data_IF_908143037094
#
_entry.id   IF_908143037094
#
_cell.length_a   1.000
_cell.length_b   1.000
_cell.length_c   1.000
_cell.angle_alpha   90.00
_cell.angle_beta   90.00
_cell.angle_gamma   90.00
#
_symmetry.space_group_name_H-M   'P 1'
#
loop_
_entity.id
_entity.type
_entity.pdbx_description
1 polymer ?
#
# COMPACT_ATOMS: atom_id res chain seq x y z
N UNK A 1 -14.91 29.81 -17.00
CA UNK A 1 -14.67 28.21 -16.36
C UNK A 1 -14.82 27.93 -14.87
N UNK A 2 -16.27 27.68 -14.72
CA UNK A 2 -16.33 27.06 -13.45
C UNK A 2 -15.68 25.90 -13.15
N UNK A 3 -14.78 26.07 -12.25
CA UNK A 3 -14.12 25.06 -11.18
C UNK A 3 -15.37 24.33 -10.70
N UNK A 4 -16.28 23.14 -11.21
CA UNK A 4 -16.97 22.23 -10.44
C UNK A 4 -16.15 21.87 -9.28
N UNK A 5 -16.38 22.24 -8.18
CA UNK A 5 -15.98 21.26 -7.06
C UNK A 5 -15.80 19.92 -6.85
N UNK A 6 -15.04 19.45 -7.34
CA UNK A 6 -14.86 17.87 -7.11
C UNK A 6 -14.87 17.64 -5.41
N UNK A 7 -15.92 17.42 -5.25
CA UNK A 7 -16.48 16.62 -4.08
C UNK A 7 -14.87 16.08 -3.35
N UNK A 8 -14.29 15.63 -2.47
CA UNK A 8 -13.61 14.62 -1.90
C UNK A 8 -13.52 13.37 -1.95
N UNK A 9 -12.44 12.25 -2.65
CA UNK A 9 -12.71 10.95 -2.60
C UNK A 9 -12.28 10.63 -1.48
N UNK A 10 -13.48 9.16 -0.81
CA UNK A 10 -13.22 8.45 0.48
C UNK A 10 -12.67 7.37 0.26
N UNK A 11 -11.36 6.93 0.71
CA UNK A 11 -11.15 5.69 1.00
C UNK A 11 -11.23 5.20 2.14
N UNK A 12 -11.58 3.46 2.42
CA UNK A 12 -11.66 2.99 3.39
C UNK A 12 -10.43 2.89 3.65
N UNK A 13 -10.10 2.72 4.88
CA UNK A 13 -9.15 2.25 5.72
C UNK A 13 -8.85 0.87 5.81
N UNK A 14 -10.15 -0.04 5.77
CA UNK A 14 -9.88 -1.61 5.55
C UNK A 14 -9.58 -1.93 4.19
N UNK A 15 -9.24 -1.31 3.30
CA UNK A 15 -9.07 -1.57 1.87
C UNK A 15 -7.58 -0.37 1.50
N UNK A 16 -7.35 0.59 2.16
CA UNK A 16 -5.86 1.03 1.78
C UNK A 16 -5.78 2.04 2.64
N UNK A 17 -3.95 1.71 2.80
CA UNK A 17 -3.98 2.00 3.40
C UNK A 17 -3.06 3.80 3.53
N UNK A 18 -2.79 4.21 4.68
CA UNK A 18 -2.44 5.79 4.42
C UNK A 18 -1.45 5.92 3.40
N UNK A 19 0.06 5.12 3.65
CA UNK A 19 0.92 4.96 3.45
C UNK A 19 0.86 4.79 1.76
N UNK A 20 -0.47 3.71 1.07
CA UNK A 20 -0.56 3.69 0.22
C UNK A 20 -1.47 4.93 -0.93
N UNK A 21 -2.08 5.56 0.07
CA UNK A 21 -2.40 6.52 -0.48
C UNK A 21 -0.92 7.85 -0.97
N UNK A 22 -0.33 8.00 0.32
CA UNK A 22 1.11 8.93 0.27
C UNK A 22 1.34 8.44 -1.03
N UNK A 23 1.78 7.38 -1.40
CA UNK A 23 3.10 6.85 -2.48
C UNK A 23 1.68 7.20 -4.04
N UNK A 24 0.80 7.19 -3.87
CA UNK A 24 -0.11 7.56 -5.13
C UNK A 24 -0.18 8.87 -5.51
N UNK A 25 -0.34 9.59 -4.12
CA UNK A 25 0.00 11.41 -4.13
C UNK A 25 0.66 11.47 -4.94
N UNK A 26 1.99 11.36 -4.28
CA UNK A 26 3.67 11.24 -4.94
C UNK A 26 3.63 11.42 -6.58
N UNK A 27 2.92 10.51 -6.62
CA UNK A 27 3.14 9.90 -8.37
C UNK A 27 2.23 10.77 -9.60
N UNK A 28 0.97 11.66 -8.81
CA UNK A 28 0.42 12.48 -9.47
C UNK A 28 1.60 14.34 -8.91
N UNK A 29 2.04 14.33 -8.01
CA UNK A 29 2.77 15.59 -7.28
C UNK A 29 2.90 16.24 -8.86
N UNK A 30 3.34 16.21 -10.32
CA UNK A 30 3.77 16.99 -11.41
C UNK A 30 2.61 16.93 -12.15
N UNK A 31 1.80 16.15 -11.98
CA UNK A 31 0.44 16.22 -13.28
C UNK A 31 -0.52 17.26 -11.93
N UNK A 32 -0.70 17.68 -10.95
CA UNK A 32 -1.32 18.49 -10.06
C UNK A 32 -1.45 18.11 -8.26
N UNK A 33 -2.38 18.45 -7.55
CA UNK A 33 -2.23 18.54 -6.19
C UNK A 33 -3.07 17.28 -6.15
N UNK A 34 -2.81 16.59 -4.72
CA UNK A 34 -3.58 15.35 -4.05
C UNK A 34 -3.26 16.21 -2.35
N UNK A 35 -4.35 16.12 -1.83
CA UNK A 35 -4.15 16.88 -0.70
C UNK A 35 -5.32 15.31 0.56
N UNK A 36 -4.36 14.65 0.97
CA UNK A 36 -4.69 13.70 1.57
C UNK A 36 -5.35 14.30 3.43
N UNK A 37 -6.76 13.85 3.35
CA UNK A 37 -6.87 14.42 5.18
C UNK A 37 -7.13 13.17 6.14
N UNK A 38 -6.62 13.03 7.15
CA UNK A 38 -7.46 11.75 7.48
C UNK A 38 -9.03 11.67 7.96
N UNK A 39 -9.91 10.82 8.01
CA UNK A 39 -11.28 10.71 8.21
C UNK A 39 -11.69 9.45 8.79
N UNK A 40 -12.79 9.57 9.69
CA UNK A 40 -13.31 8.43 10.16
C UNK A 40 -13.38 7.20 9.26
N UNK A 41 -12.76 6.04 9.89
CA UNK A 41 -12.45 5.26 8.94
C UNK A 41 -12.07 5.11 7.79
N UNK A 42 -11.45 6.20 7.45
CA UNK A 42 -10.58 6.00 6.11
C UNK A 42 -9.18 7.44 5.88
N UNK A 43 -9.39 7.51 4.62
CA UNK A 43 -8.76 9.23 4.08
C UNK A 43 -9.68 9.72 3.44
N UNK A 44 -9.60 11.21 3.07
CA UNK A 44 -10.34 11.74 2.02
C UNK A 44 -9.00 12.02 1.38
N UNK A 45 -9.28 11.99 -0.08
CA UNK A 45 -8.47 12.40 -1.10
C UNK A 45 -8.92 13.80 -1.91
N UNK A 46 -8.56 15.17 -1.78
CA UNK A 46 -9.02 16.26 -2.72
C UNK A 46 -8.25 16.55 -4.01
N UNK A 47 -8.78 16.17 -5.27
CA UNK A 47 -7.99 16.29 -6.34
C UNK A 47 -7.73 17.56 -6.99
N UNK A 48 -6.91 18.04 -7.48
CA UNK A 48 -6.84 19.03 -8.37
C UNK A 48 -5.87 18.86 -9.29
N UNK A 49 -5.91 19.96 -9.98
CA UNK A 49 -4.77 19.69 -11.56
C UNK A 49 -5.41 19.24 -12.76
N UNK A 50 -7.21 19.04 -12.48
CA UNK A 50 -7.42 18.17 -13.51
C UNK A 50 -7.13 16.54 -13.26
N UNK A 51 -6.53 16.19 -12.00
CA UNK A 51 -6.41 14.87 -12.25
C UNK A 51 -8.18 14.25 -12.15
N UNK A 52 -7.97 12.44 -12.90
CA UNK A 52 -9.23 11.72 -12.91
C UNK A 52 -9.10 11.05 -11.82
N UNK A 53 -10.41 11.02 -11.18
CA UNK A 53 -10.28 10.86 -9.84
C UNK A 53 -10.22 8.84 -10.34
N UNK A 54 -10.45 8.09 -11.31
CA UNK A 54 -10.69 6.88 -11.59
C UNK A 54 -9.42 6.50 -11.53
N UNK A 55 -8.18 7.68 -12.29
CA UNK A 55 -6.63 7.09 -12.21
C UNK A 55 -6.40 7.05 -10.81
N UNK A 56 -6.61 8.13 -9.88
CA UNK A 56 -5.79 8.18 -8.87
C UNK A 56 -6.59 7.23 -8.06
N UNK A 57 -7.50 6.44 -8.19
CA UNK A 57 -8.26 5.76 -7.33
C UNK A 57 -7.50 4.32 -7.92
N UNK A 58 -7.09 3.86 -9.10
CA UNK A 58 -6.41 2.81 -9.16
C UNK A 58 -5.25 2.59 -9.06
N UNK A 59 -4.27 3.94 -9.15
CA UNK A 59 -2.54 3.87 -8.94
C UNK A 59 -3.02 4.00 -7.10
N UNK A 60 -3.73 4.84 -6.32
CA UNK A 60 -3.97 4.03 -5.01
C UNK A 60 -4.06 2.60 -4.62
N UNK A 61 -4.93 1.63 -5.35
CA UNK A 61 -4.69 0.12 -5.51
C UNK A 61 -3.68 -0.06 -5.93
N UNK A 62 -2.92 -0.18 -6.87
CA UNK A 62 -2.12 -0.72 -7.10
C UNK A 62 -0.45 -0.35 -5.81
N UNK A 63 -0.36 0.93 -5.00
CA UNK A 63 0.46 0.88 -4.12
C UNK A 63 -0.12 0.28 -3.33
N UNK A 64 -1.34 0.35 -2.67
CA UNK A 64 -1.62 -0.51 -2.09
C UNK A 64 -1.42 -2.32 -2.14
N UNK A 65 -1.87 -2.72 -3.40
CA UNK A 65 -1.50 -4.24 -3.39
C UNK A 65 0.24 -4.47 -3.79
N UNK A 66 0.96 -3.31 -4.12
CA UNK A 66 2.18 -3.29 -4.33
C UNK A 66 3.05 -3.58 -2.12
N UNK A 67 2.09 -2.66 -1.61
CA UNK A 67 2.36 -3.15 -0.10
C UNK A 67 2.34 -4.18 0.42
N UNK A 68 0.86 -4.86 0.64
CA UNK A 68 0.58 -6.20 0.69
C UNK A 68 1.15 -7.24 -0.12
N UNK A 69 1.83 -6.95 -0.99
CA UNK A 69 2.58 -8.23 -2.08
C UNK A 69 4.29 -7.98 -1.00
N UNK A 70 4.91 -6.94 -0.59
CA UNK A 70 5.99 -6.42 -0.10
C UNK A 70 5.69 -7.27 1.34
N UNK A 71 4.43 -6.86 2.09
CA UNK A 71 4.57 -7.76 3.54
C UNK A 71 4.61 -9.52 3.37
N UNK A 72 3.80 -10.15 2.87
CA UNK A 72 4.17 -11.19 1.91
C UNK A 72 5.37 -11.96 1.74
N UNK A 73 6.12 -11.04 0.83
CA UNK A 73 7.17 -11.52 0.58
C UNK A 73 8.24 -11.46 1.54
N UNK A 74 8.44 -10.08 2.50
CA UNK A 74 9.25 -10.82 3.59
C UNK A 74 8.87 -11.53 4.75
N UNK A 75 7.69 -11.82 4.63
CA UNK A 75 7.57 -13.06 6.00
C UNK A 75 7.73 -14.77 5.11
N UNK A 76 7.61 -14.40 4.19
CA UNK A 76 8.15 -15.80 3.11
C UNK A 76 9.72 -16.20 3.43
N UNK A 77 9.88 -15.36 3.14
CA UNK A 77 12.36 -14.77 3.34
C UNK A 77 12.09 -15.01 4.65
N UNK A 78 12.00 -14.75 5.49
CA UNK A 78 11.67 -14.98 7.39
C UNK A 78 11.93 -16.77 7.36
N UNK A 79 10.44 -16.53 7.12
CA UNK A 79 10.37 -18.51 7.33
C UNK A 79 11.69 -19.48 6.24
N UNK A 80 11.87 -18.64 5.22
CA UNK A 80 13.19 -20.04 4.46
C UNK A 80 14.36 -19.36 5.00
N UNK A 81 14.62 -18.58 5.47
CA UNK A 81 15.84 -18.09 6.39
C UNK A 81 15.83 -19.33 7.29
N UNK A 82 14.32 -19.09 8.12
CA UNK A 82 14.50 -19.79 9.68
C UNK A 82 14.81 -21.40 9.54
N UNK A 83 14.48 -21.97 7.98
CA UNK A 83 14.16 -22.91 7.83
C UNK A 83 15.80 -23.71 7.30
N UNK A 84 16.16 -22.69 6.55
CA UNK A 84 17.56 -22.56 6.34
C UNK A 84 18.58 -22.96 7.63
N UNK A 85 18.69 -21.78 8.46
CA UNK A 85 18.91 -21.99 9.43
C UNK A 85 18.99 -23.16 10.36
N UNK A 86 18.01 -23.51 10.83
CA UNK A 86 17.12 -24.70 11.76
C UNK A 86 18.10 -25.97 11.05
N UNK A 87 17.98 -26.10 9.48
CA UNK A 87 18.18 -27.19 8.58
C UNK A 87 19.80 -27.08 8.96
N UNK A 88 20.71 -26.27 9.07
CA UNK A 88 22.27 -25.93 9.48
C UNK A 88 22.66 -26.14 10.99
N UNK A 89 21.75 -25.50 11.59
CA UNK A 89 21.78 -25.88 12.94
C UNK A 89 21.72 -27.43 13.64
N UNK A 90 21.61 -28.52 12.74
CA UNK A 90 22.26 -29.36 12.94
C UNK A 90 21.00 -30.43 13.92
N UNK A 91 19.78 -30.23 13.76
CA UNK A 91 18.60 -30.81 14.10
C UNK A 91 18.08 -31.89 13.23
N UNK A 92 19.35 -32.92 13.60
CA UNK A 92 19.72 -33.79 13.44
C UNK A 92 19.29 -35.24 14.30
N UNK A 93 17.94 -35.04 14.54
CA UNK A 93 17.91 -36.41 15.92
C UNK A 93 18.06 -37.49 14.79
N UNK A 94 19.17 -37.87 15.68
CA UNK A 94 20.05 -39.34 15.53
C UNK A 94 19.35 -39.94 16.61
N UNK A 95 17.97 -40.80 15.56
CA UNK A 95 17.35 -42.01 15.70
C UNK A 95 18.24 -42.98 15.84
N UNK A 96 18.67 -43.24 16.75
CA UNK A 96 19.96 -44.25 16.62
C UNK A 96 19.67 -45.04 18.27
N UNK A 97 19.15 -46.35 18.21
CA UNK A 97 18.57 -46.84 19.25
C UNK A 97 19.36 -46.64 20.82
#
# INVERSE_FOLDING_TARGET
MNEKKNSPLFFSGGIYSAEALRLAAAVFSARGGVRLTAAKGGTEAALSGGINPGEFANEALNQQCRIDLSARNSRLSGIIVTKALLSASGSSKKGGK
#
